data_IF_521862772058
#
_entry.id   IF_521862772058
#
_cell.length_a   1.000
_cell.length_b   1.000
_cell.length_c   1.000
_cell.angle_alpha   90.00
_cell.angle_beta   90.00
_cell.angle_gamma   90.00
#
_symmetry.space_group_name_H-M   'P 1'
#
loop_
_entity.id
_entity.type
_entity.pdbx_description
1 polymer ?
#
# COMPACT_ATOMS: atom_id res chain seq x y z
N UNK A 1 -16.57 -1.38 -3.84
CA UNK A 1 -15.31 -0.75 -3.87
C UNK A 1 -14.86 -0.44 -5.42
N UNK A 2 -15.61 0.71 -5.96
CA UNK A 2 -15.73 1.49 -7.22
C UNK A 2 -15.16 2.92 -7.15
N UNK A 3 -14.41 3.54 -6.34
CA UNK A 3 -13.76 5.02 -6.42
C UNK A 3 -13.20 5.14 -7.76
N UNK A 4 -12.75 4.35 -8.08
CA UNK A 4 -11.46 4.52 -9.09
C UNK A 4 -12.48 3.96 -10.76
N UNK A 5 -13.35 3.44 -10.54
CA UNK A 5 -13.83 2.62 -11.82
C UNK A 5 -12.69 1.77 -12.97
N UNK A 6 -11.19 1.55 -11.66
CA UNK A 6 -10.26 0.67 -12.82
C UNK A 6 -10.87 -0.56 -12.72
N UNK A 7 -10.44 -1.95 -13.68
CA UNK A 7 -10.26 -3.06 -13.63
C UNK A 7 -9.67 -3.82 -12.33
N UNK A 8 -10.32 -4.86 -11.78
CA UNK A 8 -10.16 -5.75 -10.79
C UNK A 8 -8.50 -6.12 -10.63
N UNK A 9 -7.92 -5.76 -12.14
CA UNK A 9 -6.81 -6.70 -12.50
C UNK A 9 -5.63 -5.83 -12.22
N UNK A 10 -6.04 -4.32 -11.89
CA UNK A 10 -4.63 -3.13 -11.72
C UNK A 10 -3.95 -2.53 -10.61
N UNK A 11 -4.26 -3.64 -9.58
CA UNK A 11 -3.49 -3.52 -8.29
C UNK A 11 -2.21 -3.63 -8.66
N UNK A 12 -2.30 -5.51 -8.90
CA UNK A 12 -1.12 -5.62 -8.63
C UNK A 12 0.11 -5.14 -9.73
N UNK A 13 -0.29 -4.72 -11.26
CA UNK A 13 0.37 -3.84 -12.04
C UNK A 13 0.81 -2.43 -11.44
N UNK A 14 -0.04 -1.91 -10.78
CA UNK A 14 0.49 -0.49 -9.97
C UNK A 14 1.63 -0.52 -8.82
N UNK A 15 1.19 -1.62 -7.88
CA UNK A 15 1.81 -1.79 -7.47
C UNK A 15 3.37 -2.38 -7.58
N UNK A 16 3.69 -3.32 -8.48
CA UNK A 16 4.74 -3.68 -9.25
C UNK A 16 5.78 -2.76 -9.49
N UNK A 17 5.05 -1.46 -10.59
CA UNK A 17 5.24 -0.07 -10.64
C UNK A 17 6.05 1.20 -9.99
N UNK A 18 5.09 1.05 -8.59
CA UNK A 18 5.97 1.62 -7.91
C UNK A 18 6.98 1.09 -7.26
N UNK A 19 6.90 0.07 -7.06
CA UNK A 19 8.33 -0.89 -6.25
C UNK A 19 9.62 -0.70 -7.70
N UNK A 20 9.09 -0.78 -8.74
CA UNK A 20 10.33 -0.68 -9.26
C UNK A 20 10.94 1.01 -9.90
N UNK A 21 9.73 1.98 -9.06
CA UNK A 21 10.31 3.52 -9.16
C UNK A 21 10.97 3.59 -7.84
N UNK A 22 10.95 2.73 -7.05
CA UNK A 22 11.19 3.18 -5.58
C UNK A 22 10.25 3.70 -4.68
N UNK A 23 9.45 3.69 -5.01
CA UNK A 23 8.19 4.81 -4.19
C UNK A 23 7.54 3.55 -2.90
N UNK A 24 7.77 2.23 -2.94
CA UNK A 24 6.92 1.34 -2.11
C UNK A 24 8.49 0.38 -2.32
N UNK A 25 8.16 -0.33 -0.99
CA UNK A 25 8.75 -1.95 -0.66
C UNK A 25 8.35 -2.84 -0.68
N UNK A 26 8.03 -4.12 -1.09
CA UNK A 26 7.02 -5.25 -0.79
C UNK A 26 8.07 -6.17 0.25
N UNK A 27 7.41 -6.41 1.37
CA UNK A 27 7.86 -7.64 2.43
C UNK A 27 6.87 -9.22 2.45
N UNK A 28 7.16 -10.37 2.14
CA UNK A 28 6.35 -11.01 2.34
C UNK A 28 6.57 -11.25 4.48
N UNK A 29 5.04 -11.29 4.76
CA UNK A 29 5.43 -12.00 6.13
C UNK A 29 5.42 -13.00 6.18
N UNK A 30 6.12 -13.24 7.85
CA UNK A 30 7.04 -13.88 8.45
C UNK A 30 6.16 -15.61 8.04
N UNK A 31 6.47 -16.79 7.36
CA UNK A 31 5.97 -17.89 7.19
C UNK A 31 5.87 -18.33 8.55
N UNK A 32 5.83 -18.44 9.71
CA UNK A 32 5.79 -18.86 10.84
C UNK A 32 4.38 -18.17 11.24
N UNK A 33 3.92 -16.59 10.87
CA UNK A 33 3.07 -16.06 11.11
C UNK A 33 1.52 -16.93 10.44
N UNK A 34 2.24 -16.57 9.25
CA UNK A 34 1.03 -17.56 8.36
C UNK A 34 0.60 -18.49 8.15
N UNK A 35 1.59 -20.15 8.97
CA UNK A 35 1.67 -21.15 9.50
C UNK A 35 0.48 -21.28 10.52
N UNK A 36 0.57 -20.45 11.39
CA UNK A 36 0.42 -20.44 12.51
C UNK A 36 -1.54 -20.19 12.41
N UNK A 37 -1.48 -19.34 12.00
CA UNK A 37 -3.23 -18.65 11.34
C UNK A 37 -3.60 -19.32 10.17
N UNK A 38 -2.93 -20.59 9.47
CA UNK A 38 -3.63 -21.56 8.53
C UNK A 38 -3.80 -20.88 7.45
N UNK A 39 -3.41 -19.89 7.07
CA UNK A 39 -3.76 -19.32 5.57
C UNK A 39 -2.46 -18.87 4.88
N UNK A 40 -2.22 -18.48 3.47
CA UNK A 40 -1.22 -17.99 2.88
C UNK A 40 -0.57 -16.76 3.22
N UNK A 41 0.81 -16.84 2.96
CA UNK A 41 1.61 -15.60 3.01
C UNK A 41 1.63 -14.87 2.64
N UNK A 42 0.42 -13.30 3.51
CA UNK A 42 0.67 -11.66 3.04
C UNK A 42 1.53 -11.22 2.26
N UNK A 43 1.69 -10.27 1.61
CA UNK A 43 2.80 -9.41 0.88
C UNK A 43 2.11 -8.00 1.70
N UNK A 44 2.77 -7.51 2.14
CA UNK A 44 2.64 -6.27 2.51
C UNK A 44 3.52 -5.12 2.18
N UNK A 45 3.18 -3.88 2.12
CA UNK A 45 3.99 -2.87 1.53
C UNK A 45 3.89 -1.65 2.66
N UNK A 46 5.12 -1.33 2.48
CA UNK A 46 5.35 0.26 3.02
C UNK A 46 6.13 1.12 2.14
N UNK A 47 5.57 2.58 2.86
CA UNK A 47 6.65 3.81 1.85
C UNK A 47 7.49 3.81 2.10
N UNK A 48 8.56 3.79 0.98
CA UNK A 48 10.02 4.40 0.96
C UNK A 48 10.14 6.09 1.37
N UNK A 49 11.31 6.22 1.77
CA UNK A 49 11.50 7.73 2.05
C UNK A 49 11.82 8.64 1.04
N UNK A 50 11.63 7.72 -0.54
CA UNK A 50 11.33 8.48 -1.93
C UNK A 50 9.60 8.64 -2.23
N UNK A 51 8.96 7.32 -1.40
CA UNK A 51 7.49 7.62 -1.47
C UNK A 51 7.10 7.94 -0.64
N UNK A 52 7.19 8.54 0.23
CA UNK A 52 6.64 9.22 1.35
C UNK A 52 6.69 10.75 0.86
N UNK A 53 8.46 11.42 0.09
CA UNK A 53 8.65 12.57 -0.52
C UNK A 53 7.56 12.77 -1.70
N UNK A 54 7.26 11.81 -2.39
CA UNK A 54 6.17 11.39 -3.45
C UNK A 54 4.93 11.85 -3.09
N UNK A 55 4.25 11.38 -2.04
CA UNK A 55 3.38 11.52 -1.67
C UNK A 55 3.16 12.89 -1.22
N UNK A 56 3.72 13.49 -0.54
CA UNK A 56 3.79 15.09 -0.03
C UNK A 56 3.47 16.02 -1.20
N UNK A 57 4.30 15.79 -2.56
CA UNK A 57 3.91 16.34 -3.91
C UNK A 57 2.89 16.56 -4.13
N UNK A 58 2.12 14.89 -4.18
CA UNK A 58 1.02 14.66 -4.97
C UNK A 58 -0.19 15.42 -4.02
N UNK A 59 0.17 15.71 -2.67
CA UNK A 59 -1.29 16.05 -1.81
C UNK A 59 -1.21 17.37 -1.94
N UNK A 60 0.25 18.36 -2.08
CA UNK A 60 0.40 19.21 -2.22
C UNK A 60 -0.37 19.65 -3.85
N UNK A 61 0.00 19.55 -4.60
CA UNK A 61 -0.46 19.49 -6.16
C UNK A 61 -1.80 18.98 -6.82
N UNK A 62 -2.38 18.23 -5.45
CA UNK A 62 -3.64 17.70 -5.91
C UNK A 62 -4.92 17.61 -4.50
N UNK A 63 -4.68 18.53 -3.75
CA UNK A 63 -5.15 18.92 -2.28
C UNK A 63 -6.91 18.38 -2.28
N UNK A 64 -7.85 18.24 -3.42
CA UNK A 64 -8.72 17.62 -3.49
C UNK A 64 -8.99 15.89 -3.08
N UNK A 65 -7.99 15.47 -4.15
CA UNK A 65 -7.80 13.88 -3.86
C UNK A 65 -7.64 13.65 -2.47
N UNK A 66 -6.78 14.28 -1.83
CA UNK A 66 -6.74 13.57 -0.22
C UNK A 66 -8.01 14.11 0.75
N UNK A 67 -9.26 14.50 0.30
CA UNK A 67 -10.30 14.97 1.01
C UNK A 67 -11.35 13.75 0.19
N UNK A 68 -10.93 13.37 -0.92
CA UNK A 68 -11.93 12.19 -1.12
C UNK A 68 -11.31 10.59 -0.92
N UNK A 69 -10.19 10.54 0.01
CA UNK A 69 -9.66 9.12 0.41
C UNK A 69 -9.46 9.39 1.94
N UNK A 70 -9.48 10.50 2.61
CA UNK A 70 -9.89 10.99 4.47
C UNK A 70 -10.96 10.16 4.90
N UNK A 71 -11.70 8.93 4.16
CA UNK A 71 -12.84 8.72 4.84
C UNK A 71 -12.32 7.44 4.92
N UNK A 72 -12.12 6.35 5.97
CA UNK A 72 -11.65 5.27 6.60
C UNK A 72 -10.48 5.12 6.66
N UNK A 73 -8.78 5.31 7.57
CA UNK A 73 -8.15 4.22 7.92
C UNK A 73 -8.19 3.20 8.74
N UNK A 74 -9.35 2.31 7.53
CA UNK A 74 -9.52 0.90 7.54
C UNK A 74 -8.66 0.09 7.82
N UNK A 75 -7.86 -0.09 9.18
CA UNK A 75 -6.95 -1.01 9.49
C UNK A 75 -5.26 -0.73 9.31
N UNK A 76 -4.59 0.22 9.66
CA UNK A 76 -3.29 0.56 10.60
C UNK A 76 -2.92 -1.24 10.37
N UNK A 77 -2.79 -2.29 9.96
CA UNK A 77 -1.91 -3.73 10.11
C UNK A 77 -1.16 -3.48 11.18
N UNK A 78 -0.85 -4.02 12.78
CA UNK A 78 -0.12 -4.24 13.59
C UNK A 78 1.32 -3.84 13.04
N UNK A 79 2.13 -2.81 13.31
CA UNK A 79 3.29 -2.46 13.56
C UNK A 79 4.13 -3.40 14.02
N UNK A 80 4.18 -4.83 14.25
CA UNK A 80 5.10 -5.65 14.46
C UNK A 80 5.79 -5.94 13.80
N UNK A 81 6.95 -5.03 12.95
CA UNK A 81 7.74 -5.17 12.26
C UNK A 81 8.92 -4.50 13.11
N UNK A 82 9.13 -5.75 14.07
CA UNK A 82 10.79 -5.73 14.78
C UNK A 82 11.03 -7.37 14.51
#
# INVERSE_FOLDING_TARGET
>A
MDATGLPDGTVYPILRRLERRGVLEGRWEAEATAKREQRPQRRYYALTEVGEASLAEVVERFPTLSRLFAGDPGEAGDPGLA
#
